data_IF_758634075996
#
_entry.id   IF_758634075996
#
_cell.length_a   1.000
_cell.length_b   1.000
_cell.length_c   1.000
_cell.angle_alpha   90.00
_cell.angle_beta   90.00
_cell.angle_gamma   90.00
#
_symmetry.space_group_name_H-M   'P 1'
#
loop_
_entity.id
_entity.type
_entity.pdbx_description
1 polymer ?
#
# COMPACT_ATOMS: atom_id res chain seq x y z
N UNK A 1 8.46 -17.04 -20.33
CA UNK A 1 7.36 -17.28 -20.00
C UNK A 1 8.73 -17.71 -18.56
N UNK A 2 8.52 -17.26 -17.65
CA UNK A 2 9.52 -17.75 -16.70
C UNK A 2 8.46 -18.80 -15.79
N UNK A 3 8.95 -20.05 -15.22
CA UNK A 3 8.53 -20.84 -14.18
C UNK A 3 8.01 -20.17 -13.01
N UNK A 4 8.64 -19.24 -12.59
CA UNK A 4 8.20 -18.82 -11.81
C UNK A 4 6.63 -17.82 -11.70
N UNK A 5 6.74 -17.34 -12.89
CA UNK A 5 5.34 -16.45 -13.67
C UNK A 5 4.19 -17.33 -13.71
N UNK A 6 4.40 -18.91 -13.94
CA UNK A 6 3.45 -19.56 -14.47
C UNK A 6 3.27 -20.17 -12.41
N UNK A 7 4.30 -20.57 -12.02
CA UNK A 7 3.34 -21.16 -10.46
C UNK A 7 2.95 -19.71 -9.57
N UNK A 8 3.10 -18.67 -10.03
CA UNK A 8 2.57 -17.73 -9.30
C UNK A 8 1.05 -16.96 -9.75
N UNK A 9 0.80 -17.78 -11.08
CA UNK A 9 -0.76 -17.63 -11.34
C UNK A 9 -1.54 -18.46 -11.17
N UNK A 10 -1.26 -20.19 -11.14
CA UNK A 10 -1.90 -20.95 -10.43
C UNK A 10 -1.46 -20.26 -8.88
N UNK A 11 -1.38 -20.14 -8.12
CA UNK A 11 -1.49 -20.26 -6.62
C UNK A 11 -2.22 -19.03 -6.30
N UNK A 12 -2.54 -18.45 -7.38
CA UNK A 12 -3.26 -16.72 -6.99
C UNK A 12 -4.73 -18.10 -7.22
N UNK A 13 -4.67 -18.14 -8.17
CA UNK A 13 -6.26 -18.79 -8.61
C UNK A 13 -6.74 -20.04 -7.61
N UNK A 14 -6.06 -20.75 -7.15
CA UNK A 14 -5.94 -21.83 -6.12
C UNK A 14 -6.39 -21.16 -5.14
N UNK A 15 -5.67 -19.95 -4.83
CA UNK A 15 -5.75 -19.59 -3.36
C UNK A 15 -7.43 -18.81 -3.56
N UNK A 16 -7.93 -18.25 -4.37
CA UNK A 16 -9.36 -17.34 -4.50
C UNK A 16 -10.27 -17.97 -4.26
N UNK A 17 -10.43 -19.69 -4.79
CA UNK A 17 -11.03 -20.78 -4.45
C UNK A 17 -11.50 -21.05 -3.23
N UNK A 18 -10.52 -21.54 -2.12
CA UNK A 18 -10.85 -21.45 -0.63
C UNK A 18 -11.18 -20.08 -0.48
N UNK A 19 -11.07 -19.10 -0.43
CA UNK A 19 -11.54 -17.55 0.26
C UNK A 19 -13.22 -17.86 -0.31
N UNK A 20 -13.26 -17.64 -1.40
CA UNK A 20 -14.28 -18.36 -1.54
C UNK A 20 -15.06 -18.71 -0.96
N UNK A 21 -15.05 -19.80 -0.72
CA UNK A 21 -15.66 -21.18 -0.06
C UNK A 21 -15.55 -20.14 1.97
N UNK A 22 -15.18 -20.14 2.58
CA UNK A 22 -14.20 -18.81 3.60
C UNK A 22 -15.85 -17.56 3.63
N UNK A 23 -15.89 -17.05 2.76
CA UNK A 23 -16.89 -15.99 2.61
C UNK A 23 -17.88 -16.58 2.59
N UNK A 24 -18.41 -17.45 1.49
CA UNK A 24 -19.70 -18.28 1.54
C UNK A 24 -20.01 -18.51 2.84
N UNK A 25 -19.45 -19.28 3.49
CA UNK A 25 -20.19 -20.39 4.42
C UNK A 25 -19.74 -19.36 6.21
N UNK A 26 -18.69 -18.39 6.03
CA UNK A 26 -19.28 -17.28 6.93
C UNK A 26 -20.09 -16.10 7.16
N UNK A 27 -20.28 -15.87 5.33
CA UNK A 27 -22.31 -15.57 5.14
C UNK A 27 -23.07 -16.03 5.49
N UNK A 28 -23.44 -17.60 5.52
CA UNK A 28 -24.28 -18.62 5.54
C UNK A 28 -24.73 -18.41 7.43
N UNK A 29 -23.34 -18.41 7.94
CA UNK A 29 -23.30 -18.48 9.41
C UNK A 29 -24.16 -17.46 9.81
N UNK A 30 -23.35 -16.31 9.78
CA UNK A 30 -23.95 -15.00 9.99
C UNK A 30 -25.71 -14.81 9.66
N UNK A 31 -26.35 -15.33 8.52
CA UNK A 31 -27.59 -15.49 8.19
C UNK A 31 -28.35 -16.23 9.32
N UNK A 32 -27.96 -17.44 9.82
CA UNK A 32 -28.29 -17.99 10.69
C UNK A 32 -28.05 -17.56 12.14
N UNK A 33 -27.39 -17.20 12.17
CA UNK A 33 -27.08 -16.45 13.64
C UNK A 33 -28.30 -15.63 14.53
N UNK A 34 -28.47 -15.58 15.93
CA UNK A 34 -29.32 -14.72 16.60
C UNK A 34 -27.76 -13.17 16.43
N UNK A 35 -28.60 -12.18 16.34
CA UNK A 35 -27.56 -10.97 16.31
C UNK A 35 -26.93 -10.78 17.60
N UNK A 36 -27.24 -11.41 18.60
CA UNK A 36 -26.86 -11.24 20.12
C UNK A 36 -26.00 -12.64 20.42
N UNK A 37 -25.91 -13.41 19.19
CA UNK A 37 -24.96 -14.29 19.70
C UNK A 37 -23.60 -14.07 19.83
N UNK A 38 -23.04 -14.49 20.82
CA UNK A 38 -21.12 -14.29 20.72
C UNK A 38 -20.58 -13.97 19.71
N UNK A 39 -20.94 -15.01 19.03
CA UNK A 39 -19.84 -15.44 18.08
C UNK A 39 -20.58 -14.58 16.64
N UNK A 40 -20.99 -13.62 16.65
CA UNK A 40 -21.36 -12.66 15.28
C UNK A 40 -20.60 -12.24 14.58
N UNK A 41 -20.03 -11.36 15.59
CA UNK A 41 -18.89 -10.64 15.85
C UNK A 41 -17.70 -11.09 14.85
N UNK A 42 -16.87 -12.41 15.72
CA UNK A 42 -16.22 -13.33 15.20
C UNK A 42 -16.63 -14.00 13.56
N UNK A 43 -17.45 -13.94 13.31
CA UNK A 43 -17.89 -14.33 12.02
C UNK A 43 -17.84 -13.48 10.90
N UNK A 44 -18.67 -12.40 11.53
CA UNK A 44 -18.61 -10.77 10.63
C UNK A 44 -16.91 -10.63 10.30
N UNK A 45 -16.60 -10.92 11.30
CA UNK A 45 -14.84 -10.45 10.86
C UNK A 45 -13.82 -11.54 10.12
N UNK A 46 -14.33 -12.77 9.72
CA UNK A 46 -13.88 -13.89 9.29
C UNK A 46 -14.39 -13.65 7.60
N UNK A 47 -15.80 -13.04 7.55
CA UNK A 47 -16.24 -13.09 6.13
C UNK A 47 -15.46 -11.62 5.61
N UNK A 48 -15.44 -10.56 6.62
CA UNK A 48 -14.61 -9.15 5.66
C UNK A 48 -12.63 -9.84 5.42
N UNK A 49 -12.37 -10.41 6.65
CA UNK A 49 -11.31 -11.07 6.15
C UNK A 49 -11.28 -12.02 4.58
N UNK A 50 -11.81 -12.93 5.13
CA UNK A 50 -12.23 -13.43 3.08
C UNK A 50 -12.29 -12.56 2.32
N UNK A 51 -12.89 -11.44 2.19
CA UNK A 51 -13.49 -10.09 1.24
C UNK A 51 -11.95 -9.41 0.70
N UNK A 52 -11.15 -9.53 2.03
CA UNK A 52 -10.34 -8.37 2.03
C UNK A 52 -9.03 -9.23 1.04
N UNK A 53 -8.36 -10.13 1.35
CA UNK A 53 -8.16 -11.73 0.29
C UNK A 53 -8.31 -11.67 -0.71
N UNK A 54 -9.63 -11.65 -1.00
CA UNK A 54 -10.28 -11.98 -2.15
C UNK A 54 -9.89 -10.63 -2.99
N UNK A 55 -9.57 -9.35 -2.50
CA UNK A 55 -9.46 -7.93 -3.47
C UNK A 55 -7.94 -8.04 -3.21
N UNK A 56 -6.95 -8.29 -2.37
CA UNK A 56 -5.75 -8.49 -2.45
C UNK A 56 -5.28 -9.06 -3.93
N UNK A 57 -6.02 -10.65 -3.98
CA UNK A 57 -5.61 -11.26 -5.40
C UNK A 57 -5.95 -10.97 -6.69
N UNK A 58 -7.32 -10.26 -6.25
CA UNK A 58 -8.23 -9.75 -7.51
C UNK A 58 -6.75 -8.90 -8.08
N UNK A 59 -6.32 -7.57 -7.06
CA UNK A 59 -5.37 -6.60 -7.38
C UNK A 59 -3.98 -7.18 -8.27
N UNK A 60 -3.52 -7.99 -7.61
CA UNK A 60 -2.33 -9.30 -7.60
C UNK A 60 -2.54 -9.40 -9.33
N UNK A 61 -4.16 -10.09 -9.53
CA UNK A 61 -4.24 -10.71 -10.89
C UNK A 61 -4.54 -9.54 -12.10
N UNK A 62 -4.76 -8.47 -11.68
CA UNK A 62 -4.97 -6.85 -12.92
C UNK A 62 -3.66 -6.52 -13.32
N UNK A 63 -2.60 -6.14 -12.28
CA UNK A 63 -1.27 -5.78 -11.99
C UNK A 63 -1.32 -7.06 -13.16
N UNK A 64 -1.18 -8.09 -13.31
CA UNK A 64 -0.57 -8.93 -14.47
C UNK A 64 -0.90 -8.57 -15.44
N UNK A 65 -2.43 -8.50 -15.57
CA UNK A 65 -2.99 -8.67 -16.88
C UNK A 65 -3.12 -7.18 -17.95
N UNK A 66 -2.49 -5.80 -16.94
CA UNK A 66 -2.16 -4.79 -17.35
C UNK A 66 -1.20 -4.78 -17.97
N UNK A 67 -0.20 -5.92 -18.79
CA UNK A 67 0.84 -5.83 -19.16
C UNK A 67 0.85 -5.68 -20.74
N UNK A 68 -0.23 -4.88 -20.99
CA UNK A 68 -0.27 -4.68 -22.74
C UNK A 68 0.74 -3.09 -22.66
N UNK A 69 1.82 -3.83 -23.42
CA UNK A 69 3.16 -3.20 -23.53
C UNK A 69 2.68 -1.42 -23.81
N UNK A 70 1.90 -0.89 -23.99
CA UNK A 70 1.88 0.47 -24.01
C UNK A 70 1.61 1.25 -23.25
N UNK A 71 1.38 0.75 -21.82
CA UNK A 71 0.93 1.41 -20.38
C UNK A 71 2.05 1.15 -19.82
N UNK A 72 3.34 0.40 -20.04
CA UNK A 72 4.19 0.31 -19.25
C UNK A 72 5.75 0.97 -18.46
N UNK A 73 5.28 2.26 -19.30
CA UNK A 73 6.01 3.41 -18.93
C UNK A 73 5.04 4.48 -18.35
N UNK A 74 6.22 4.98 -17.27
CA UNK A 74 4.61 5.91 -16.49
C UNK A 74 6.41 7.19 -15.95
N UNK A 75 6.05 8.66 -15.83
CA UNK A 75 6.67 9.37 -15.48
C UNK A 75 6.81 9.88 -13.80
N UNK A 76 7.82 9.62 -12.78
CA UNK A 76 7.68 9.83 -11.54
C UNK A 76 6.46 10.46 -10.83
N UNK A 77 5.95 11.79 -11.72
CA UNK A 77 5.50 12.80 -10.90
C UNK A 77 3.95 11.90 -11.11
N UNK A 78 3.47 11.69 -12.25
CA UNK A 78 2.35 10.78 -13.19
C UNK A 78 2.29 9.10 -12.24
N UNK A 79 3.07 8.82 -11.77
CA UNK A 79 3.02 7.87 -10.89
C UNK A 79 2.51 7.56 -9.51
N UNK A 80 3.21 9.18 -8.57
CA UNK A 80 2.56 9.40 -7.83
C UNK A 80 1.05 9.75 -7.52
N UNK A 81 1.26 10.82 -8.19
CA UNK A 81 -0.43 11.49 -8.56
C UNK A 81 -1.49 10.05 -8.70
N UNK A 82 -1.53 9.25 -9.40
CA UNK A 82 -2.11 7.88 -9.92
C UNK A 82 -2.23 7.09 -8.61
N UNK A 83 -0.91 6.99 -7.58
CA UNK A 83 -1.18 6.11 -6.44
C UNK A 83 -1.98 6.89 -5.14
N UNK A 84 -2.03 8.49 -5.11
CA UNK A 84 -2.72 8.92 -4.38
C UNK A 84 -4.41 9.76 -4.85
N UNK A 85 -4.56 9.38 -6.22
CA UNK A 85 -5.76 9.79 -6.90
C UNK A 85 -7.26 9.20 -5.84
N UNK A 86 -7.26 7.69 -5.90
CA UNK A 86 -8.61 7.20 -4.76
C UNK A 86 -8.36 8.02 -3.09
N UNK A 87 -7.00 8.99 -2.87
CA UNK A 87 -7.45 9.48 -1.46
C UNK A 87 -7.71 11.18 -1.68
N UNK A 88 -8.49 11.46 -2.94
CA UNK A 88 -8.60 12.91 -2.86
C UNK A 88 -9.83 13.16 -2.62
N UNK A 89 -9.89 14.08 -2.10
CA UNK A 89 -11.70 14.29 -1.38
C UNK A 89 -11.82 13.73 0.18
N UNK A 90 -11.17 12.87 0.48
CA UNK A 90 -11.67 12.71 1.92
C UNK A 90 -11.87 13.07 3.29
N UNK A 91 -11.94 15.12 3.08
CA UNK A 91 -11.70 15.34 4.36
C UNK A 91 -10.63 15.76 4.86
N UNK A 92 -9.58 15.38 3.98
CA UNK A 92 -8.38 15.81 4.78
C UNK A 92 -7.15 16.57 3.49
N UNK A 93 -6.48 17.59 3.38
CA UNK A 93 -5.75 18.34 2.66
C UNK A 93 -4.66 17.34 2.15
N UNK A 94 -5.02 16.43 1.10
CA UNK A 94 -3.76 15.80 0.58
C UNK A 94 -2.98 16.28 -0.72
N UNK A 95 -1.87 17.11 -0.72
CA UNK A 95 -0.87 17.64 -1.62
C UNK A 95 0.26 16.56 -1.78
N UNK A 96 0.16 16.62 -3.54
CA UNK A 96 0.98 15.63 -4.03
C UNK A 96 2.13 16.82 -5.00
N UNK A 97 3.48 16.47 -4.48
CA UNK A 97 4.56 17.05 -5.78
C UNK A 97 5.41 15.90 -6.37
N UNK A 98 6.23 16.78 -6.90
CA UNK A 98 7.22 15.59 -7.78
C UNK A 98 8.07 17.13 -8.51
N UNK A 99 9.51 16.69 -7.26
CA UNK A 99 10.62 17.68 -7.87
C UNK A 99 12.02 17.33 -7.78
N UNK A 100 13.01 17.26 -8.34
CA UNK A 100 14.10 17.02 -8.61
C UNK A 100 14.95 17.10 -7.00
N UNK A 101 16.08 16.18 -6.57
CA UNK A 101 16.49 16.98 -5.73
C UNK A 101 17.80 18.14 -6.05
N UNK A 102 18.45 18.79 -4.93
CA UNK A 102 19.56 19.78 -5.42
C UNK A 102 20.69 18.84 -6.81
N UNK A 103 20.61 17.84 -6.76
CA UNK A 103 21.66 17.12 -7.87
C UNK A 103 20.89 16.28 -8.41
N UNK A 104 19.00 16.50 -8.52
CA UNK A 104 18.49 15.91 -9.59
C UNK A 104 18.45 16.41 -11.26
N UNK A 105 17.79 15.40 -12.01
CA UNK A 105 17.88 16.36 -13.21
C UNK A 105 16.74 17.27 -13.17
N UNK A 106 16.38 17.95 -13.98
CA UNK A 106 15.32 18.91 -14.06
C UNK A 106 13.89 18.14 -14.47
N UNK A 107 14.20 17.12 -15.19
CA UNK A 107 12.91 15.85 -16.17
C UNK A 107 12.36 15.29 -15.39
N UNK A 108 11.66 14.88 -14.30
CA UNK A 108 11.04 13.52 -13.76
C UNK A 108 11.66 12.50 -14.40
N UNK A 109 12.15 10.79 -14.01
CA UNK A 109 12.47 10.10 -14.83
C UNK A 109 11.35 9.67 -15.28
N UNK A 110 11.45 8.53 -16.03
CA UNK A 110 10.33 7.59 -16.38
C UNK A 110 10.93 6.25 -16.15
N UNK A 111 9.63 5.80 -15.54
CA UNK A 111 9.66 4.33 -14.49
C UNK A 111 8.89 3.42 -15.71
N UNK A 112 9.30 2.34 -15.39
CA UNK A 112 8.55 1.14 -15.66
C UNK A 112 7.25 1.22 -14.88
N UNK A 113 5.94 1.31 -15.09
CA UNK A 113 4.72 1.22 -14.21
C UNK A 113 4.78 -0.44 -13.69
N UNK A 114 4.77 0.07 -12.30
CA UNK A 114 4.55 -1.45 -11.38
C UNK A 114 3.18 -1.16 -10.50
N UNK A 115 2.25 -2.44 -11.06
CA UNK A 115 1.25 -2.50 -10.18
C UNK A 115 1.91 -2.47 -8.35
N UNK A 116 2.58 -3.31 -8.00
CA UNK A 116 3.32 -3.30 -6.89
C UNK A 116 3.93 -2.00 -6.10
N UNK A 117 4.37 -1.44 -6.96
CA UNK A 117 4.72 0.16 -6.06
C UNK A 117 3.38 1.16 -5.87
N UNK A 118 2.46 0.86 -7.00
CA UNK A 118 1.27 1.64 -6.69
C UNK A 118 0.93 1.31 -5.91
N UNK A 119 0.38 0.49 -5.56
CA UNK A 119 -0.23 -0.54 -4.41
C UNK A 119 0.27 -0.42 -2.86
N UNK A 120 2.14 -0.67 -2.83
CA UNK A 120 2.21 -0.08 -1.83
C UNK A 120 2.25 1.56 -1.47
N UNK A 121 2.36 2.36 -2.57
CA UNK A 121 2.51 3.87 -2.33
C UNK A 121 0.64 4.57 -1.44
N UNK A 122 -0.04 3.32 -2.65
CA UNK A 122 -1.33 3.74 -2.24
C UNK A 122 -1.74 3.04 -0.59
N UNK A 123 -1.57 1.80 0.21
CA UNK A 123 -1.45 1.67 1.55
C UNK A 123 -1.30 2.27 2.29
N UNK A 124 0.43 3.21 1.71
CA UNK A 124 0.92 4.17 2.78
C UNK A 124 0.21 5.72 2.72
N UNK A 125 -0.26 6.12 1.04
CA UNK A 125 -1.02 7.25 1.66
C UNK A 125 -2.57 7.14 2.59
N UNK A 126 -3.02 5.48 2.07
CA UNK A 126 -4.36 5.68 2.96
C UNK A 126 -3.73 5.34 4.11
N UNK A 127 -3.27 5.15 4.52
CA UNK A 127 -2.63 5.18 6.27
C UNK A 127 -2.55 6.27 6.78
N UNK A 128 -1.87 7.25 5.86
CA UNK A 128 -1.59 9.09 6.53
C UNK A 128 -3.02 9.60 6.50
N UNK A 129 -3.82 9.52 5.30
CA UNK A 129 -5.21 9.85 5.86
C UNK A 129 -6.09 9.23 6.45
N UNK A 130 -5.70 8.56 7.14
CA UNK A 130 -6.84 7.61 8.02
C UNK A 130 -6.61 8.40 9.33
N UNK A 131 -4.97 8.47 9.50
CA UNK A 131 -4.08 9.08 11.06
C UNK A 131 -4.03 10.32 10.97
N UNK A 132 -4.39 11.46 9.84
CA UNK A 132 -3.68 13.05 9.64
C UNK A 132 -5.16 13.05 10.69
N UNK A 133 -4.47 15.02 11.11
CA UNK A 133 -5.52 15.65 11.72
C UNK A 133 -6.35 16.59 10.88
N UNK A 134 -5.10 17.33 9.66
CA UNK A 134 -6.00 17.45 8.45
C UNK A 134 -5.48 17.43 7.35
N UNK A 135 -4.05 17.38 7.03
CA UNK A 135 -2.70 17.20 5.88
C UNK A 135 -2.14 16.32 6.27
N UNK A 136 -2.14 15.63 4.30
CA UNK A 136 -1.06 14.60 4.07
C UNK A 136 -0.12 15.13 2.94
N UNK A 137 1.05 14.97 2.79
CA UNK A 137 1.91 15.82 1.79
C UNK A 137 2.47 14.28 1.21
N UNK A 138 2.63 13.80 0.07
CA UNK A 138 3.20 13.37 -0.78
C UNK A 138 4.56 14.19 -1.80
N UNK A 139 5.44 13.71 -1.18
CA UNK A 139 7.07 14.28 -2.12
C UNK A 139 7.66 13.39 -2.42
N UNK A 140 7.39 13.26 -4.34
CA UNK A 140 8.62 12.57 -4.55
C UNK A 140 9.80 13.27 -5.22
N UNK A 141 11.14 13.15 -4.98
CA UNK A 141 12.18 13.44 -5.60
C UNK A 141 13.12 12.08 -5.88
N UNK A 142 13.79 12.89 -6.89
CA UNK A 142 14.86 12.27 -7.49
C UNK A 142 16.27 12.52 -7.92
N UNK A 143 17.15 11.77 -7.92
CA UNK A 143 18.66 12.35 -8.01
C UNK A 143 18.99 11.61 -9.51
N UNK A 144 20.16 11.78 -10.06
CA UNK A 144 20.98 11.02 -11.06
C UNK A 144 20.76 9.27 -10.86
N UNK A 145 20.95 9.07 -9.46
CA UNK A 145 20.88 7.65 -9.04
C UNK A 145 19.29 7.22 -8.77
N UNK A 146 19.09 7.82 -7.47
CA UNK A 146 17.79 7.37 -6.98
C UNK A 146 16.72 8.10 -7.14
N UNK A 147 15.46 7.20 -6.60
CA UNK A 147 14.01 7.88 -6.13
C UNK A 147 13.45 7.63 -5.17
N UNK A 148 13.26 8.53 -4.56
CA UNK A 148 12.48 9.12 -2.98
C UNK A 148 10.98 9.13 -2.94
N UNK A 149 10.26 8.77 -2.44
CA UNK A 149 9.03 8.86 -2.26
C UNK A 149 8.96 9.24 -0.64
N UNK A 150 8.33 10.46 -0.22
CA UNK A 150 8.08 10.75 1.60
C UNK A 150 6.50 10.80 1.22
N UNK A 151 5.99 10.15 2.74
CA UNK A 151 4.65 10.54 3.07
C UNK A 151 4.58 10.78 3.86
N UNK A 152 3.78 12.07 4.28
CA UNK A 152 3.87 12.81 5.45
C UNK A 152 2.36 13.25 6.00
N UNK A 153 2.20 13.01 7.69
CA UNK A 153 1.08 13.41 8.25
C UNK A 153 1.05 14.57 8.65
N UNK A 154 0.07 14.63 9.67
CA UNK A 154 0.26 15.84 10.19
C UNK A 154 -0.83 15.48 12.24
N UNK A 155 -0.75 14.22 12.15
CA UNK A 155 -1.92 13.29 12.89
C UNK A 155 -0.78 13.09 14.02
N UNK A 156 -1.16 11.75 15.05
CA UNK A 156 -0.51 11.68 16.31
C UNK A 156 0.97 11.17 15.94
N UNK A 157 1.42 10.56 14.87
CA UNK A 157 2.60 10.13 14.50
C UNK A 157 2.11 8.34 15.25
N UNK A 158 3.72 7.76 14.78
CA UNK A 158 3.34 6.37 15.13
C UNK A 158 3.51 6.18 16.51
N UNK A 159 2.96 5.12 17.62
CA UNK A 159 3.33 4.96 18.88
C UNK A 159 4.71 4.21 18.88
N UNK A 160 5.57 5.10 19.98
CA UNK A 160 6.67 4.51 20.93
C UNK A 160 7.03 2.90 20.57
N UNK A 161 5.91 1.80 20.76
CA UNK A 161 5.72 0.70 20.76
C UNK A 161 6.16 0.16 19.89
N UNK A 162 5.11 0.61 18.40
CA UNK A 162 4.90 0.08 17.54
C UNK A 162 5.82 0.89 16.27
N UNK A 163 6.29 1.94 16.44
CA UNK A 163 7.35 2.07 15.51
C UNK A 163 9.02 0.90 15.16
N UNK A 164 9.21 0.44 16.16
CA UNK A 164 10.19 -0.53 16.08
C UNK A 164 9.27 -2.53 15.32
N UNK A 165 8.70 -2.29 15.47
CA UNK A 165 7.60 -3.09 15.00
C UNK A 165 7.01 -2.73 13.88
N UNK A 166 6.94 -1.70 13.05
CA UNK A 166 6.49 -1.11 11.89
C UNK A 166 6.30 -2.34 10.76
N UNK A 167 5.78 -3.00 10.01
CA UNK A 167 5.88 -3.63 8.73
C UNK A 167 6.15 -5.22 9.41
N UNK A 168 6.03 -5.54 10.59
CA UNK A 168 5.75 -7.08 11.21
C UNK A 168 4.48 -7.45 10.68
N UNK A 169 3.85 -8.32 10.56
CA UNK A 169 2.75 -8.59 10.68
C UNK A 169 2.04 -8.42 11.58
N UNK A 170 0.65 -8.32 11.66
CA UNK A 170 -0.28 -8.00 13.02
C UNK A 170 -0.01 -6.99 13.84
N UNK A 171 0.79 -6.03 13.54
CA UNK A 171 1.48 -4.99 14.47
C UNK A 171 0.41 -3.93 13.73
N UNK A 172 -0.63 -3.47 14.43
CA UNK A 172 -1.92 -2.22 14.42
C UNK A 172 -1.57 -1.08 15.45
N UNK A 173 -1.82 0.53 14.86
CA UNK A 173 -1.63 1.15 15.95
C UNK A 173 -3.01 1.08 16.76
N UNK A 174 -4.13 0.36 16.42
CA UNK A 174 -5.48 0.73 16.69
C UNK A 174 -5.61 -0.51 17.91
N UNK A 175 -5.20 -0.47 19.28
CA UNK A 175 -5.29 -1.33 20.07
C UNK A 175 -6.15 -2.65 19.85
N UNK A 176 -6.03 -3.10 20.88
CA UNK A 176 -7.10 -4.43 20.62
C UNK A 176 -9.21 -3.88 20.53
N UNK A 177 -8.95 -2.85 21.21
CA UNK A 177 -10.37 -2.08 21.31
C UNK A 177 -11.32 -1.95 20.12
N UNK A 178 -10.60 -2.69 18.73
CA UNK A 178 -11.36 -1.98 17.41
C UNK A 178 -11.37 -3.31 16.55
N UNK A 179 -11.53 -4.32 17.00
CA UNK A 179 -12.04 -5.89 16.41
C UNK A 179 -13.06 -5.49 15.22
N UNK A 180 -13.53 -4.33 15.21
CA UNK A 180 -14.60 -3.86 14.19
C UNK A 180 -13.64 -2.98 13.25
N UNK A 181 -13.94 -4.03 12.34
CA UNK A 181 -13.64 -3.20 10.29
C UNK A 181 -12.31 -2.60 10.36
N UNK A 182 -11.56 -3.40 9.61
CA UNK A 182 -10.24 -3.08 8.75
C UNK A 182 -9.13 -2.60 8.89
N UNK A 183 -8.53 -2.81 9.68
CA UNK A 183 -6.72 -2.58 9.95
C UNK A 183 -6.40 -3.92 10.94
N UNK A 184 -5.77 -4.95 10.53
CA UNK A 184 -4.97 -5.81 11.30
C UNK A 184 -3.77 -5.16 11.10
N UNK A 185 -3.14 -4.47 10.84
CA UNK A 185 -1.87 -4.43 10.69
C UNK A 185 -1.08 -4.76 9.38
N UNK A 186 -1.80 -5.42 8.90
CA UNK A 186 -1.52 -6.25 7.58
C UNK A 186 -1.12 -5.27 6.19
N UNK A 187 -1.58 -4.17 5.81
CA UNK A 187 -1.87 -3.34 5.28
C UNK A 187 -0.24 -2.80 4.85
N UNK A 188 0.28 -2.61 6.28
CA UNK A 188 1.78 -1.91 5.98
C UNK A 188 3.19 -2.74 5.48
N UNK A 189 2.66 -3.91 6.28
CA UNK A 189 3.15 -5.27 6.44
C UNK A 189 3.01 -5.53 4.50
N UNK A 190 2.06 -5.72 3.94
CA UNK A 190 1.88 -5.79 2.51
C UNK A 190 3.10 -4.58 1.84
N UNK A 191 2.57 -3.67 1.88
CA UNK A 191 3.05 -2.58 1.17
C UNK A 191 4.89 -2.59 1.59
N UNK A 192 5.16 -3.24 2.64
CA UNK A 192 6.89 -3.26 3.14
C UNK A 192 7.12 -4.23 2.15
N UNK A 193 6.55 -4.92 2.04
CA UNK A 193 7.19 -6.29 1.61
C UNK A 193 6.98 -6.17 -0.41
N UNK A 194 6.32 -5.37 -0.60
CA UNK A 194 6.18 -5.02 -1.98
C UNK A 194 7.34 -4.08 -2.94
N UNK A 195 7.67 -2.60 -1.53
CA UNK A 195 8.73 -2.09 -1.77
C UNK A 195 10.09 -2.76 -1.67
N UNK A 196 10.49 -3.77 -0.83
CA UNK A 196 11.72 -4.76 -0.65
C UNK A 196 11.32 -5.75 -2.00
N UNK A 197 10.57 -6.06 -2.34
CA UNK A 197 10.64 -6.88 -3.43
C UNK A 197 10.73 -6.58 -5.07
N UNK A 198 10.75 -4.94 -5.13
CA UNK A 198 10.76 -4.37 -6.30
C UNK A 198 11.89 -3.68 -5.96
N UNK A 199 12.97 -3.96 -5.77
CA UNK A 199 14.23 -3.14 -4.93
C UNK A 199 14.43 -2.29 -4.25
N UNK A 200 13.32 -1.48 -3.57
CA UNK A 200 13.67 -0.86 -2.65
C UNK A 200 13.88 -0.82 -0.96
N UNK A 201 13.64 0.24 -0.36
CA UNK A 201 13.86 0.19 0.73
C UNK A 201 12.76 1.26 1.47
N UNK A 202 12.74 0.68 2.80
CA UNK A 202 11.52 1.47 3.70
C UNK A 202 11.99 2.11 4.77
N UNK A 203 11.80 3.62 5.20
CA UNK A 203 12.33 4.06 6.28
C UNK A 203 11.23 4.51 6.73
N UNK A 204 11.01 4.57 8.34
CA UNK A 204 9.52 5.51 9.24
C UNK A 204 10.23 6.19 10.41
N UNK A 205 9.38 7.09 10.54
CA UNK A 205 9.70 8.06 12.12
C UNK A 205 8.45 8.94 12.08
N UNK A 206 8.81 9.39 13.34
CA UNK A 206 8.01 10.71 13.68
C UNK A 206 8.53 11.69 13.14
N UNK A 207 7.89 12.61 13.01
CA UNK A 207 8.15 13.65 12.98
C UNK A 207 8.75 14.74 13.70
N UNK A 208 9.92 15.54 13.66
CA UNK A 208 10.30 15.73 14.88
C UNK A 208 9.76 17.44 15.39
N UNK A 209 9.44 17.38 16.65
CA UNK A 209 9.27 18.58 17.11
C UNK A 209 9.45 19.93 16.85
N UNK A 210 8.60 21.09 17.13
CA UNK A 210 7.12 21.10 17.37
C UNK A 210 6.33 20.25 16.59
N UNK A 211 6.85 19.86 15.21
CA UNK A 211 5.28 19.14 14.35
C UNK A 211 5.31 17.76 14.62
N UNK A 212 4.32 17.56 14.50
CA UNK A 212 3.70 15.86 14.53
C UNK A 212 3.12 15.86 13.50
N UNK A 213 3.26 13.77 13.36
CA UNK A 213 2.73 13.11 12.64
C UNK A 213 3.85 12.28 12.29
N UNK A 214 3.16 10.95 11.68
CA UNK A 214 4.73 10.06 10.80
C UNK A 214 5.03 10.20 9.47
N UNK A 215 5.77 10.08 8.96
CA UNK A 215 6.83 9.63 8.13
C UNK A 215 7.14 8.35 8.16
N UNK A 216 6.54 7.84 6.13
CA UNK A 216 7.28 7.22 5.84
C UNK A 216 7.82 7.61 4.20
N UNK A 217 9.26 7.30 4.17
CA UNK A 217 10.34 6.93 2.98
C UNK A 217 10.69 5.96 2.62
N UNK A 218 10.29 5.72 1.26
CA UNK A 218 10.08 4.63 0.44
C UNK A 218 11.48 5.24 -0.48
N UNK A 219 13.01 4.24 -0.84
CA UNK A 219 13.99 4.44 -1.54
C UNK A 219 14.17 3.56 -2.44
N UNK A 220 14.22 3.57 -3.70
CA UNK A 220 15.42 2.93 -4.89
C UNK A 220 16.11 3.47 -5.75
N UNK A 221 16.97 2.39 -5.90
CA UNK A 221 18.12 3.16 -6.77
C UNK A 221 16.88 3.26 -8.36
N UNK A 222 17.88 4.18 -9.03
CA UNK A 222 16.95 4.74 -10.33
C UNK A 222 16.87 3.86 -11.26
N UNK A 223 17.69 2.97 -11.81
CA UNK A 223 18.03 1.85 -12.42
C UNK A 223 16.99 0.53 -12.17
N UNK A 224 16.62 0.81 -11.01
CA UNK A 224 15.77 -0.90 -11.31
C UNK A 224 14.35 -0.65 -11.45
N UNK A 225 13.74 0.84 -11.46
CA UNK A 225 12.70 1.33 -11.79
C UNK A 225 12.29 1.86 -13.06
N UNK A 226 13.64 2.49 -13.40
CA UNK A 226 13.63 3.17 -15.04
C UNK A 226 13.32 2.33 -15.85
N UNK A 227 12.40 2.69 -16.69
CA UNK A 227 12.16 2.11 -18.38
C UNK A 227 13.23 2.12 -18.82
N UNK A 228 13.72 1.36 -19.71
CA UNK A 228 14.49 1.27 -21.05
C UNK A 228 14.12 2.35 -21.73
N UNK A 229 14.92 3.19 -22.31
CA UNK A 229 15.09 3.97 -23.40
C UNK A 229 14.76 3.11 -24.54
N UNK A 230 13.40 3.71 -25.76
CA UNK A 230 13.07 3.18 -26.63
C UNK A 230 14.05 3.44 -28.13
N UNK A 231 14.82 3.13 -28.33
CA UNK A 231 15.92 3.06 -30.02
C UNK A 231 15.19 3.38 -30.35
#
# INVERSE_FOLDING_TARGET
>A
LSALGAMSAMTTHELGTPLATIHLVAKELQADLDPEDPRAEDIILIAEQADRCRAILATIREAREATDIVHARIPLDALVAEAAAPFKGLGVDLTVRAEPAEDGTPRAPTLKRSPEVLHALGAFIENAVSFADTRVNVVATWTADQIMVTISDDGPGFAAEVLPKLGEPYVSQRGEAHLGGGDMGLGFFIAKTLIERTGGRIATRNRTPPKKGAVVQTLWPLGILQAPDLD
#
